data_IF_086476201548
#
_entry.id   IF_086476201548
#
_cell.length_a   1.000
_cell.length_b   1.000
_cell.length_c   1.000
_cell.angle_alpha   90.00
_cell.angle_beta   90.00
_cell.angle_gamma   90.00
#
_symmetry.space_group_name_H-M   'P 1'
#
loop_
_entity.id
_entity.type
_entity.pdbx_description
1 polymer ?
#
# COMPACT_ATOMS: atom_id res chain seq x y z
N UNK A 1 -22.34 -20.97 2.89
CA UNK A 1 -21.81 -19.65 3.05
C UNK A 1 -23.06 -19.50 1.77
N UNK A 2 -23.67 -18.51 1.19
CA UNK A 2 -24.24 -17.87 -0.12
C UNK A 2 -22.67 -17.99 -1.47
N UNK A 3 -23.64 -18.88 -2.26
CA UNK A 3 -22.46 -19.04 -3.03
C UNK A 3 -21.70 -18.17 -3.67
N UNK A 4 -22.00 -17.18 -3.80
CA UNK A 4 -21.52 -15.53 -4.17
C UNK A 4 -20.11 -15.15 -3.41
N UNK A 5 -20.01 -15.78 -1.72
CA UNK A 5 -19.26 -15.25 -1.32
C UNK A 5 -18.13 -16.62 -1.27
N UNK A 6 -18.28 -17.57 -1.66
CA UNK A 6 -17.12 -18.83 -2.27
C UNK A 6 -16.34 -18.65 -3.21
N UNK A 7 -16.60 -17.26 -3.48
CA UNK A 7 -15.51 -16.72 -5.28
C UNK A 7 -14.64 -15.70 -4.09
N UNK A 8 -14.57 -15.29 -3.13
CA UNK A 8 -13.86 -14.44 -2.27
C UNK A 8 -12.76 -14.70 -1.41
N UNK A 9 -11.81 -13.89 -1.53
CA UNK A 9 -10.68 -14.17 -1.08
C UNK A 9 -10.55 -13.92 1.04
N UNK A 10 -10.75 -15.20 1.56
CA UNK A 10 -11.15 -15.37 2.99
C UNK A 10 -9.86 -15.23 3.95
N UNK A 11 -8.76 -15.13 3.19
CA UNK A 11 -7.66 -15.00 3.72
C UNK A 11 -6.48 -15.08 2.37
N UNK A 12 -5.75 -14.16 2.63
CA UNK A 12 -4.44 -13.69 2.15
C UNK A 12 -3.41 -13.19 2.94
N UNK A 13 -2.29 -13.85 2.16
CA UNK A 13 -0.43 -13.68 2.93
C UNK A 13 0.15 -13.48 1.81
N UNK A 14 0.62 -11.92 2.27
CA UNK A 14 1.29 -11.62 0.62
C UNK A 14 2.96 -11.12 2.05
N UNK A 15 3.63 -12.18 1.38
CA UNK A 15 5.40 -11.96 1.97
C UNK A 15 6.21 -11.07 0.83
N UNK A 16 6.70 -10.12 1.58
CA UNK A 16 7.73 -9.22 0.82
C UNK A 16 8.99 -8.69 1.37
N UNK A 17 10.08 -9.44 1.26
CA UNK A 17 11.18 -9.20 2.15
C UNK A 17 10.97 -9.72 3.42
N UNK A 18 11.01 -9.54 4.67
CA UNK A 18 11.05 -9.51 5.93
C UNK A 18 9.34 -9.09 6.73
N UNK A 19 8.78 -8.93 5.82
CA UNK A 19 7.00 -8.28 5.90
C UNK A 19 6.14 -9.02 5.01
N UNK A 20 5.02 -9.09 6.49
CA UNK A 20 3.90 -9.96 5.80
C UNK A 20 2.31 -9.07 5.58
N UNK A 21 1.78 -8.72 4.39
CA UNK A 21 0.93 -7.99 4.33
C UNK A 21 -0.65 -8.90 4.12
N UNK A 22 -1.63 -8.93 5.12
CA UNK A 22 -2.24 -10.19 5.42
C UNK A 22 -3.90 -9.52 4.56
N UNK A 23 -4.72 -9.97 3.90
CA UNK A 23 -6.35 -9.11 3.94
C UNK A 23 -7.21 -10.59 3.66
N UNK A 24 -8.37 -10.01 3.29
CA UNK A 24 -9.47 -10.91 3.04
C UNK A 24 -10.19 -10.08 2.11
N UNK A 25 -11.05 -10.28 1.92
CA UNK A 25 -12.38 -9.38 0.89
C UNK A 25 -13.14 -9.26 2.07
N UNK A 26 -13.66 -8.07 1.94
CA UNK A 26 -15.04 -7.83 2.88
C UNK A 26 -16.26 -8.11 2.45
N UNK A 27 -17.30 -8.36 2.65
CA UNK A 27 -18.63 -9.23 2.37
C UNK A 27 -18.93 -7.21 2.16
N UNK A 28 -19.61 -7.06 0.74
CA UNK A 28 -20.62 -5.69 0.32
C UNK A 28 -21.16 -4.88 1.31
N UNK A 29 -22.08 -5.44 2.24
CA UNK A 29 -22.70 -5.23 3.19
C UNK A 29 -21.91 -4.70 4.44
N UNK A 30 -20.59 -4.32 5.11
CA UNK A 30 -19.61 -4.56 5.82
C UNK A 30 -17.87 -3.73 5.00
N UNK A 31 -18.52 -3.30 4.30
CA UNK A 31 -16.98 -2.64 3.75
C UNK A 31 -17.29 -1.25 3.91
N UNK A 32 -16.55 -0.81 4.63
CA UNK A 32 -15.87 0.68 4.55
C UNK A 32 -14.88 1.03 4.24
N UNK A 33 -14.77 2.20 3.39
CA UNK A 33 -13.36 2.71 2.65
C UNK A 33 -12.25 3.14 4.29
N UNK A 34 -11.52 2.27 3.95
CA UNK A 34 -10.10 2.15 5.04
C UNK A 34 -10.25 3.66 5.21
N UNK A 35 -10.47 4.23 6.40
CA UNK A 35 -9.34 5.71 7.41
C UNK A 35 -9.12 5.61 8.39
N UNK A 36 -8.34 6.69 8.61
CA UNK A 36 -7.35 6.32 9.89
C UNK A 36 -6.31 5.69 10.19
N UNK A 37 -5.76 5.16 9.17
CA UNK A 37 -4.83 3.94 8.93
C UNK A 37 -4.20 4.41 7.15
N UNK A 38 -3.21 4.28 7.38
CA UNK A 38 -2.05 4.16 6.33
C UNK A 38 -0.88 3.12 6.36
N UNK A 39 -0.55 2.29 5.24
CA UNK A 39 0.29 1.35 5.25
C UNK A 39 1.73 1.82 5.10
N UNK A 40 2.85 2.37 5.59
CA UNK A 40 3.92 2.57 5.13
C UNK A 40 5.09 1.04 4.83
N UNK A 41 5.32 1.94 3.86
CA UNK A 41 7.11 0.89 2.88
C UNK A 41 7.92 1.71 3.47
N UNK A 42 9.32 0.91 3.87
CA UNK A 42 10.41 1.31 4.58
C UNK A 42 11.44 0.62 3.17
N UNK A 43 12.37 1.79 2.79
CA UNK A 43 13.05 1.08 1.80
C UNK A 43 14.82 1.55 2.36
N UNK A 44 15.62 1.06 1.45
CA UNK A 44 16.85 2.11 1.76
C UNK A 44 17.19 2.79 0.46
N UNK A 45 16.93 1.79 -1.09
CA UNK A 45 17.20 2.48 -1.98
C UNK A 45 16.19 3.76 -2.79
N UNK A 46 16.23 4.93 -2.93
CA UNK A 46 15.01 5.60 -3.48
C UNK A 46 14.89 4.83 -4.99
N UNK A 47 15.50 4.67 -6.02
CA UNK A 47 15.04 4.50 -6.63
C UNK A 47 13.81 3.44 -7.10
N UNK A 48 14.58 1.52 -6.14
CA UNK A 48 13.60 1.07 -5.85
C UNK A 48 11.81 1.80 -5.15
N UNK A 49 11.97 2.81 -4.24
CA UNK A 49 11.06 3.65 -3.71
C UNK A 49 10.32 4.23 -4.67
N UNK A 50 11.14 4.91 -5.62
CA UNK A 50 10.13 5.50 -6.95
C UNK A 50 9.80 4.40 -7.86
N UNK A 51 10.10 3.46 -7.88
CA UNK A 51 9.61 2.36 -8.81
C UNK A 51 8.42 1.80 -7.79
N UNK A 52 8.22 1.35 -6.67
CA UNK A 52 6.90 0.84 -6.34
C UNK A 52 6.05 1.60 -6.00
N UNK A 53 6.17 3.69 -5.77
CA UNK A 53 5.43 4.31 -5.33
C UNK A 53 4.61 4.35 -6.74
N UNK A 54 5.39 3.94 -8.04
CA UNK A 54 5.12 4.53 -9.05
C UNK A 54 3.86 3.41 -9.28
N UNK A 55 4.28 2.10 -9.44
CA UNK A 55 3.44 1.23 -9.09
C UNK A 55 2.15 0.86 -8.46
N UNK A 56 1.73 1.72 -6.92
CA UNK A 56 0.97 2.13 -6.05
C UNK A 56 0.09 2.92 -6.69
N UNK A 57 0.82 3.91 -7.32
CA UNK A 57 -0.26 4.96 -7.60
C UNK A 57 -0.74 4.67 -8.99
N UNK A 58 -0.73 3.36 -9.89
CA UNK A 58 -1.45 3.13 -11.10
C UNK A 58 -2.28 3.09 -10.86
N UNK A 59 -3.32 3.94 -11.40
CA UNK A 59 -4.61 3.94 -11.64
C UNK A 59 -5.42 4.30 -9.73
N UNK A 60 -4.35 5.04 -8.99
CA UNK A 60 -4.90 5.38 -7.92
C UNK A 60 -4.84 7.17 -8.02
N UNK A 61 -5.01 7.31 -6.92
CA UNK A 61 -4.61 9.40 -6.44
C UNK A 61 -3.17 9.51 -5.51
N UNK A 62 -2.40 10.02 -6.72
CA UNK A 62 -1.29 10.43 -5.85
C UNK A 62 -1.49 11.52 -5.10
N UNK A 63 -1.51 11.99 -3.58
CA UNK A 63 -1.49 12.93 -2.48
C UNK A 63 0.29 13.45 -2.35
N UNK A 64 1.00 12.93 -2.47
CA UNK A 64 2.15 13.78 -2.51
C UNK A 64 2.91 12.73 -3.76
N UNK A 65 3.79 13.93 -4.21
CA UNK A 65 4.81 13.06 -5.69
C UNK A 65 5.73 12.42 -5.11
N UNK A 66 6.45 11.69 -5.22
CA UNK A 66 7.51 11.01 -4.76
C UNK A 66 8.95 11.58 -4.57
N UNK A 67 9.66 12.31 -4.00
CA UNK A 67 10.49 13.11 -4.13
C UNK A 67 11.41 13.31 -3.07
N UNK A 68 12.49 13.62 -2.54
CA UNK A 68 13.19 13.98 -1.74
C UNK A 68 12.71 14.68 -0.69
N UNK A 69 12.99 14.94 0.21
CA UNK A 69 12.80 15.21 1.66
C UNK A 69 13.39 16.08 2.72
N UNK A 70 13.53 16.66 3.45
CA UNK A 70 14.48 16.90 4.13
C UNK A 70 15.23 15.96 5.20
N UNK A 71 14.01 14.74 5.69
CA UNK A 71 14.48 13.66 6.31
C UNK A 71 14.64 12.91 5.81
N UNK A 72 14.02 12.45 4.34
CA UNK A 72 14.48 11.00 3.36
C UNK A 72 14.96 11.38 1.54
N UNK A 73 15.73 10.41 1.33
CA UNK A 73 16.26 10.68 0.34
C UNK A 73 14.85 10.31 -0.88
N UNK A 74 14.18 9.81 -0.62
CA UNK A 74 12.79 9.78 -1.57
C UNK A 74 11.39 9.02 -0.52
N UNK A 75 10.22 10.16 -0.67
CA UNK A 75 9.31 9.77 0.20
C UNK A 75 8.16 9.83 -0.86
N UNK A 76 7.00 8.95 -0.70
CA UNK A 76 5.54 9.57 -1.48
C UNK A 76 4.70 9.19 -0.68
N UNK A 77 3.52 9.58 -0.78
CA UNK A 77 2.22 9.33 -0.57
C UNK A 77 1.36 9.33 -2.18
N UNK A 78 0.24 8.03 -1.56
CA UNK A 78 -0.72 7.83 -2.85
C UNK A 78 -1.67 6.92 -2.22
N UNK A 79 -3.07 7.07 -2.79
CA UNK A 79 -4.26 6.32 -2.64
C UNK A 79 -4.20 4.90 -3.88
N UNK A 80 -4.11 3.97 -3.54
CA UNK A 80 -3.67 2.77 -4.73
C UNK A 80 -5.31 2.51 -5.36
N UNK A 81 -5.19 1.93 -6.82
CA UNK A 81 -6.79 1.71 -7.06
C UNK A 81 -7.64 0.51 -6.69
N UNK A 82 -7.00 -0.21 -5.15
CA UNK A 82 -8.36 -0.51 -4.34
C UNK A 82 -8.27 0.11 -3.26
N UNK A 83 -8.49 1.91 -3.04
CA UNK A 83 -8.50 2.55 -2.26
C UNK A 83 -7.54 2.30 -1.03
N UNK A 84 -6.97 1.64 -0.75
CA UNK A 84 -5.65 1.86 0.47
C UNK A 84 -4.39 3.03 0.11
N UNK A 85 -4.66 3.90 1.38
CA UNK A 85 -3.51 4.97 1.44
C UNK A 85 -2.37 4.11 1.84
N UNK A 86 -1.03 4.57 1.31
CA UNK A 86 0.04 4.45 1.34
C UNK A 86 1.34 5.54 1.56
N UNK A 87 2.19 5.27 2.39
CA UNK A 87 3.60 6.17 2.43
C UNK A 87 4.96 5.03 1.63
N UNK A 88 5.65 5.66 1.05
CA UNK A 88 6.81 5.09 0.43
C UNK A 88 8.42 5.83 1.27
N UNK A 89 8.65 5.45 2.40
CA UNK A 89 9.90 6.23 2.56
C UNK A 89 11.21 5.37 2.36
N UNK A 90 11.80 6.29 2.13
CA UNK A 90 13.31 5.31 1.87
C UNK A 90 14.23 6.37 3.03
N UNK A 91 14.35 5.27 3.94
CA UNK A 91 15.54 5.89 5.14
C UNK A 91 17.13 5.11 5.10
N UNK A 92 17.92 5.74 5.06
CA UNK A 92 19.14 5.55 4.84
C UNK A 92 19.85 4.32 6.03
N UNK A 93 18.89 4.29 6.98
CA UNK A 93 19.01 3.26 8.28
C UNK A 93 17.64 2.38 8.79
N UNK A 94 17.00 2.18 7.28
CA UNK A 94 15.84 1.17 7.16
C UNK A 94 15.74 -0.03 7.55
#
# INVERSE_FOLDING_TARGET
MPAELSKQIMHATLKFGDNILMGADCPPDYYLKPAGITVSIGLKDATEGERIFNALAEGGTVKMPFQKTFWSPGFGMCIDRFDIPWMVNCDVNA
#
